data_IF_887218393520
#
_entry.id   IF_887218393520
#
_cell.length_a   1.000
_cell.length_b   1.000
_cell.length_c   1.000
_cell.angle_alpha   90.00
_cell.angle_beta   90.00
_cell.angle_gamma   90.00
#
_symmetry.space_group_name_H-M   'P 1'
#
loop_
_entity.id
_entity.type
_entity.pdbx_description
1 polymer ?
#
# COMPACT_ATOMS: atom_id res chain seq x y z
N UNK A 1 1.25 -16.28 10.82
CA UNK A 1 1.53 -15.03 11.52
C UNK A 1 1.47 -15.64 13.06
N UNK A 2 3.24 -15.73 13.82
CA UNK A 2 3.40 -15.85 15.27
C UNK A 2 2.40 -15.60 16.11
N UNK A 3 2.26 -15.99 16.98
CA UNK A 3 1.26 -15.65 17.93
C UNK A 3 2.83 -14.97 19.24
N UNK A 4 2.73 -14.05 19.32
CA UNK A 4 3.77 -13.70 20.80
C UNK A 4 3.11 -14.09 21.89
N UNK A 5 1.62 -13.91 21.80
CA UNK A 5 1.03 -14.17 23.33
C UNK A 5 1.62 -15.96 23.81
N UNK A 6 1.93 -16.17 22.89
CA UNK A 6 2.77 -17.99 23.07
C UNK A 6 4.34 -17.72 23.17
N UNK A 7 4.56 -18.35 24.29
CA UNK A 7 5.83 -17.72 24.84
C UNK A 7 6.95 -18.70 24.16
N UNK A 8 7.01 -20.02 23.60
CA UNK A 8 7.61 -20.85 22.40
C UNK A 8 7.85 -20.06 21.22
N UNK A 9 6.46 -19.26 20.83
CA UNK A 9 6.58 -18.81 19.58
C UNK A 9 7.43 -17.58 19.61
N UNK A 10 7.16 -16.82 20.60
CA UNK A 10 7.68 -15.45 20.91
C UNK A 10 9.49 -15.90 21.08
N UNK A 11 9.69 -16.89 21.83
CA UNK A 11 11.04 -17.28 21.59
C UNK A 11 11.82 -17.85 20.63
N UNK A 12 11.18 -17.87 19.68
CA UNK A 12 11.13 -18.74 18.63
C UNK A 12 11.39 -17.68 17.82
N UNK A 13 10.58 -16.49 17.29
CA UNK A 13 10.67 -15.26 16.67
C UNK A 13 11.89 -14.41 17.18
N UNK A 14 12.10 -14.11 18.43
CA UNK A 14 13.06 -13.32 19.13
C UNK A 14 14.87 -13.96 18.47
N UNK A 15 14.48 -15.25 18.79
CA UNK A 15 15.74 -16.18 18.01
C UNK A 15 16.09 -15.60 16.50
N UNK A 16 15.02 -15.79 15.89
CA UNK A 16 15.11 -15.30 13.91
C UNK A 16 15.42 -13.96 14.27
N UNK A 17 14.96 -13.23 14.44
CA UNK A 17 15.66 -11.70 14.88
C UNK A 17 16.71 -11.62 15.37
N UNK A 18 17.47 -12.02 16.10
CA UNK A 18 18.71 -11.88 16.57
C UNK A 18 19.77 -12.35 15.49
N UNK A 19 19.36 -13.90 14.25
CA UNK A 19 20.03 -14.17 13.30
C UNK A 19 19.95 -13.15 12.36
N UNK A 20 18.89 -12.64 11.84
CA UNK A 20 18.78 -11.95 10.87
C UNK A 20 18.71 -10.68 10.93
N UNK A 21 18.63 -9.63 12.21
CA UNK A 21 18.65 -8.56 12.19
C UNK A 21 20.41 -7.22 11.58
N UNK A 22 21.06 -8.28 11.43
CA UNK A 22 22.64 -7.77 11.15
C UNK A 22 23.34 -8.26 9.61
N UNK A 23 22.19 -8.50 9.19
CA UNK A 23 21.86 -9.19 7.83
C UNK A 23 22.00 -7.99 7.04
N UNK A 24 23.30 -6.95 6.07
CA UNK A 24 22.76 -6.12 5.41
C UNK A 24 21.95 -5.96 4.03
N UNK A 25 21.09 -7.04 3.84
CA UNK A 25 19.98 -6.86 3.01
C UNK A 25 18.70 -7.18 3.33
N UNK A 26 18.87 -7.17 4.98
CA UNK A 26 17.45 -6.88 5.83
C UNK A 26 16.82 -5.97 5.88
N UNK A 27 16.19 -4.96 5.06
CA UNK A 27 15.35 -3.99 5.05
C UNK A 27 14.00 -4.03 6.39
N UNK A 28 12.96 -4.89 5.82
CA UNK A 28 12.14 -4.97 6.45
C UNK A 28 11.66 -6.28 7.03
N UNK A 29 10.68 -6.33 7.89
CA UNK A 29 10.40 -8.05 8.30
C UNK A 29 8.69 -7.65 7.64
N UNK A 30 8.06 -8.70 6.21
CA UNK A 30 6.91 -8.61 5.68
C UNK A 30 6.34 -9.79 6.94
N UNK A 31 5.78 -9.10 7.19
CA UNK A 31 4.44 -10.02 8.51
C UNK A 31 3.31 -11.07 7.64
N UNK A 32 2.98 -9.89 7.06
CA UNK A 32 1.69 -10.49 6.72
C UNK A 32 0.61 -9.22 5.17
N UNK A 33 0.66 -10.19 4.20
CA UNK A 33 0.03 -9.83 3.21
C UNK A 33 -1.95 -9.74 3.21
N UNK A 34 -2.16 -8.46 3.25
CA UNK A 34 -3.79 -7.96 2.64
C UNK A 34 -4.43 -8.53 4.41
N UNK A 35 -4.63 -8.19 5.43
CA UNK A 35 -5.02 -8.56 6.18
C UNK A 35 -6.33 -7.99 6.70
N UNK A 36 -7.51 -8.66 7.19
CA UNK A 36 -9.02 -7.66 7.60
C UNK A 36 -8.38 -7.28 8.80
N UNK A 37 -9.56 -6.35 9.32
CA UNK A 37 -9.16 -5.69 10.55
C UNK A 37 -9.75 -6.43 11.64
N UNK A 38 -10.16 -7.42 11.67
CA UNK A 38 -9.82 -8.82 12.89
C UNK A 38 -8.72 -9.03 13.11
N UNK A 39 -7.61 -9.08 12.21
CA UNK A 39 -6.24 -9.64 12.57
C UNK A 39 -5.54 -8.73 13.24
N UNK A 40 -5.95 -7.37 13.04
CA UNK A 40 -5.51 -6.06 13.87
C UNK A 40 -4.49 -6.08 15.20
N UNK A 41 -5.32 -6.71 15.72
CA UNK A 41 -4.97 -6.81 17.63
C UNK A 41 -3.86 -7.40 17.59
N UNK A 42 -3.70 -8.61 16.95
CA UNK A 42 -2.57 -9.65 16.89
C UNK A 42 -1.23 -9.18 16.25
N UNK A 43 -1.50 -8.27 15.25
CA UNK A 43 -0.60 -7.32 14.08
C UNK A 43 0.00 -6.55 15.25
N UNK A 44 -0.70 -5.76 15.97
CA UNK A 44 -0.14 -4.47 16.72
C UNK A 44 0.53 -5.19 17.73
N UNK A 45 0.16 -6.44 18.48
CA UNK A 45 1.39 -6.62 19.60
C UNK A 45 2.72 -7.26 19.10
N UNK A 46 2.53 -7.94 17.41
CA UNK A 46 3.70 -8.53 16.78
C UNK A 46 4.56 -7.43 16.30
N UNK A 47 3.74 -6.50 16.22
CA UNK A 47 4.91 -4.82 15.82
C UNK A 47 5.34 -4.33 16.52
N UNK A 48 4.76 -4.23 17.98
CA UNK A 48 5.27 -3.98 19.36
C UNK A 48 6.71 -4.45 19.55
N UNK A 49 6.23 -5.98 19.58
CA UNK A 49 7.61 -6.97 19.82
C UNK A 49 8.86 -6.97 18.77
N UNK A 50 8.40 -6.25 17.65
CA UNK A 50 9.69 -6.44 16.52
C UNK A 50 10.25 -5.30 16.68
N UNK A 51 9.32 -4.24 17.01
CA UNK A 51 10.09 -2.38 17.25
C UNK A 51 10.70 -2.56 18.51
N UNK A 52 10.48 -3.59 19.60
CA UNK A 52 11.38 -4.02 21.17
C UNK A 52 12.30 -4.45 20.55
N UNK A 53 12.56 -5.41 19.54
CA UNK A 53 13.56 -6.73 19.68
C UNK A 53 14.88 -6.01 18.43
N UNK A 54 14.46 -5.00 17.53
CA UNK A 54 14.92 -5.05 16.33
C UNK A 54 14.37 -3.17 15.70
N UNK A 55 14.60 -1.89 16.29
CA UNK A 55 13.87 -0.79 16.06
C UNK A 55 14.75 -0.65 14.80
N UNK A 56 15.57 -1.18 13.94
CA UNK A 56 16.37 -0.62 13.01
C UNK A 56 15.57 -0.59 11.90
N UNK A 57 14.52 -2.52 11.64
CA UNK A 57 13.69 -2.76 10.74
C UNK A 57 12.22 -2.71 10.43
N UNK A 58 11.75 -1.95 9.80
CA UNK A 58 10.52 -2.27 9.47
C UNK A 58 9.64 -3.60 9.63
N UNK A 59 8.33 -3.20 10.45
CA UNK A 59 7.46 -4.03 10.31
C UNK A 59 6.52 -3.76 9.18
N UNK A 60 6.53 -4.40 8.50
CA UNK A 60 5.96 -4.37 6.97
C UNK A 60 4.44 -5.05 6.49
N UNK A 61 3.33 -4.64 6.56
CA UNK A 61 2.45 -5.27 6.31
C UNK A 61 1.79 -4.39 4.90
N UNK A 62 1.59 -5.05 3.74
CA UNK A 62 0.31 -4.44 2.93
C UNK A 62 -0.91 -4.60 3.19
N UNK A 63 -1.78 -3.57 2.80
CA UNK A 63 -3.19 -3.59 2.88
C UNK A 63 -3.88 -3.70 1.77
N UNK A 64 -5.14 -4.24 1.83
CA UNK A 64 -6.20 -4.35 1.26
C UNK A 64 -6.48 -3.04 -0.02
N UNK A 65 -7.07 -3.29 -1.08
CA UNK A 65 -7.54 -1.75 -1.64
C UNK A 65 -8.71 -1.89 -1.47
N UNK A 66 -9.42 -0.82 -2.14
CA UNK A 66 -10.69 0.11 -1.77
C UNK A 66 -11.27 -0.65 -2.39
N UNK A 67 -11.39 -1.65 -3.54
CA UNK A 67 -12.26 -2.53 -4.35
C UNK A 67 -12.28 -4.19 -3.32
N UNK A 68 -11.67 -4.35 -2.49
CA UNK A 68 -11.97 -5.39 -1.46
C UNK A 68 -13.20 -5.42 -0.44
N UNK A 69 -13.89 -6.50 -0.68
CA UNK A 69 -14.85 -7.15 -0.25
C UNK A 69 -15.13 -6.39 1.07
N UNK A 70 -15.89 -6.81 1.98
CA UNK A 70 -16.72 -6.27 2.98
C UNK A 70 -16.16 -7.86 3.85
N UNK A 71 -16.40 -8.79 3.34
CA UNK A 71 -15.32 -10.03 4.34
C UNK A 71 -14.02 -9.71 4.07
N UNK A 72 -13.30 -9.28 3.10
CA UNK A 72 -11.88 -9.20 3.60
C UNK A 72 -11.13 -8.22 4.41
N UNK A 73 -12.28 -6.81 3.73
CA UNK A 73 -11.97 -5.83 5.04
C UNK A 73 -12.62 -6.28 6.24
N UNK A 74 -13.24 -6.41 6.65
CA UNK A 74 -14.05 -6.73 7.95
C UNK A 74 -14.74 -5.96 8.98
N UNK A 75 -14.92 -4.70 8.22
CA UNK A 75 -15.23 -4.06 9.13
C UNK A 75 -16.93 -3.69 9.08
N UNK A 76 -17.48 -3.58 9.80
CA UNK A 76 -18.83 -3.34 9.32
C UNK A 76 -20.14 -1.63 9.37
N UNK A 77 -21.00 -1.91 8.62
CA UNK A 77 -21.90 -0.05 8.45
C UNK A 77 -21.37 0.33 9.95
N UNK A 78 -21.84 -0.31 11.03
CA UNK A 78 -21.92 0.23 12.44
C UNK A 78 -20.38 1.34 12.57
N UNK A 79 -19.59 0.66 12.83
CA UNK A 79 -17.75 0.76 12.86
C UNK A 79 -17.87 1.73 11.87
N UNK A 80 -18.20 1.75 10.84
CA UNK A 80 -17.80 3.07 9.06
C UNK A 80 -18.51 4.30 9.55
N UNK A 81 -19.74 4.17 10.18
CA UNK A 81 -20.40 5.56 10.46
C UNK A 81 -19.55 6.54 11.15
N UNK A 82 -18.02 6.04 11.95
CA UNK A 82 -17.35 6.45 13.35
C UNK A 82 -16.17 7.49 12.32
N UNK A 83 -15.84 6.75 10.62
CA UNK A 83 -15.43 7.18 9.38
C UNK A 83 -15.69 8.12 9.10
N UNK A 84 -17.16 8.69 9.67
CA UNK A 84 -17.77 9.88 8.93
C UNK A 84 -17.42 11.27 10.00
N UNK A 85 -17.58 10.82 11.22
CA UNK A 85 -16.49 12.43 11.32
C UNK A 85 -15.21 12.41 11.44
N UNK A 86 -14.94 13.44 11.50
CA UNK A 86 -13.79 14.15 11.13
C UNK A 86 -12.97 14.11 9.23
N UNK A 87 -13.44 14.17 8.83
CA UNK A 87 -12.86 13.88 7.24
C UNK A 87 -13.90 15.32 6.31
N UNK A 88 -12.92 16.34 6.41
CA UNK A 88 -13.50 17.61 5.78
C UNK A 88 -13.07 17.51 4.32
N UNK A 89 -13.14 15.80 3.76
CA UNK A 89 -12.78 16.01 1.86
C UNK A 89 -13.86 15.73 1.37
N UNK A 90 -13.60 16.51 0.10
CA UNK A 90 -14.64 16.01 -0.98
C UNK A 90 -14.05 15.31 -1.82
N UNK A 91 -14.36 14.29 -2.30
CA UNK A 91 -13.40 13.37 -3.52
C UNK A 91 -14.29 13.68 -4.42
N UNK A 92 -13.65 13.78 -5.73
CA UNK A 92 -14.68 14.33 -7.31
C UNK A 92 -15.53 13.50 -7.16
N UNK A 93 -16.63 13.47 -7.10
CA UNK A 93 -18.05 12.70 -7.55
C UNK A 93 -17.87 11.69 -6.58
N UNK A 94 -17.30 11.67 -5.32
CA UNK A 94 -17.92 10.38 -4.53
C UNK A 94 -18.95 11.37 -3.35
N UNK A 95 -19.57 10.69 -2.65
CA UNK A 95 -20.93 11.19 -2.10
C UNK A 95 -20.21 10.85 -0.28
N UNK A 96 -20.22 11.91 0.24
CA UNK A 96 -19.99 11.51 1.48
C UNK A 96 -20.21 10.40 2.75
N UNK A 97 -21.28 9.94 1.86
CA UNK A 97 -22.31 8.56 2.37
C UNK A 97 -21.52 7.22 1.25
N UNK A 98 -20.75 7.54 0.46
CA UNK A 98 -19.96 6.16 -0.07
C UNK A 98 -19.55 5.23 0.68
N UNK A 99 -20.81 4.24 0.78
CA UNK A 99 -20.05 2.89 1.65
C UNK A 99 -18.59 2.55 1.76
N UNK A 100 -17.94 2.31 0.06
CA UNK A 100 -16.90 1.73 -0.01
C UNK A 100 -16.03 3.01 0.55
N UNK A 101 -16.30 4.00 0.58
CA UNK A 101 -15.32 5.03 0.81
C UNK A 101 -15.22 4.81 2.55
N UNK A 102 -16.70 5.00 3.38
CA UNK A 102 -16.40 4.92 4.61
C UNK A 102 -15.76 3.45 5.29
N UNK A 103 -16.11 2.32 4.62
CA UNK A 103 -15.61 1.37 5.07
C UNK A 103 -13.89 1.21 5.17
N UNK A 104 -13.55 1.76 3.86
CA UNK A 104 -11.77 1.78 3.55
C UNK A 104 -11.29 2.56 4.67
N UNK A 105 -12.17 3.81 4.84
CA UNK A 105 -11.63 4.96 5.80
C UNK A 105 -11.43 3.95 6.87
N UNK A 106 -12.02 3.37 7.46
CA UNK A 106 -12.59 2.85 8.57
C UNK A 106 -11.71 1.61 9.51
N UNK A 107 -11.00 0.82 7.87
CA UNK A 107 -10.31 -0.05 8.02
C UNK A 107 -8.78 0.42 8.13
N UNK A 108 -8.46 1.65 6.86
CA UNK A 108 -7.19 2.59 7.71
C UNK A 108 -7.48 3.32 8.75
N UNK A 109 -8.46 3.20 9.48
CA UNK A 109 -8.54 4.02 11.44
C UNK A 109 -8.12 3.42 11.66
N UNK A 110 -8.41 1.52 12.17
CA UNK A 110 -8.24 0.95 12.51
C UNK A 110 -6.91 0.34 12.70
N UNK A 111 -6.42 0.22 11.34
CA UNK A 111 -5.08 -0.18 11.32
C UNK A 111 -4.17 0.87 12.13
N UNK A 112 -3.97 1.96 11.50
CA UNK A 112 -3.31 3.22 12.35
C UNK A 112 -3.20 2.91 13.90
N UNK A 113 -4.63 2.93 14.28
CA UNK A 113 -4.92 2.75 15.99
C UNK A 113 -4.41 1.80 16.44
N UNK A 114 -4.55 0.61 15.92
CA UNK A 114 -4.99 -0.88 16.65
C UNK A 114 -3.25 -1.46 16.01
N UNK A 115 -2.38 -1.33 15.20
CA UNK A 115 -1.36 -1.81 14.85
C UNK A 115 0.02 -1.03 15.10
N UNK A 116 -0.60 0.79 14.82
CA UNK A 116 0.67 1.60 15.19
C UNK A 116 1.61 1.09 13.88
N UNK A 117 1.54 1.29 12.91
CA UNK A 117 2.63 0.95 11.73
C UNK A 117 3.28 2.04 11.64
N UNK A 118 4.47 1.98 11.06
CA UNK A 118 5.88 2.69 10.44
C UNK A 118 5.59 2.88 9.28
N UNK A 119 4.82 2.39 8.50
CA UNK A 119 4.61 2.72 6.71
C UNK A 119 3.08 2.26 6.27
N UNK A 120 2.30 3.09 6.04
CA UNK A 120 1.22 2.43 4.95
C UNK A 120 1.43 1.84 4.16
N UNK A 121 1.55 0.72 3.75
CA UNK A 121 1.81 0.36 2.55
C UNK A 121 0.45 -0.63 2.09
N UNK A 122 0.10 -0.48 0.58
CA UNK A 122 -1.26 -1.30 0.03
C UNK A 122 -0.78 -1.55 -1.70
N UNK A 123 -1.73 -2.17 -2.19
CA UNK A 123 -1.69 -2.36 -3.65
C UNK A 123 -3.23 -2.07 -4.04
N UNK A 124 -2.69 -1.77 -5.77
CA UNK A 124 -3.89 -1.30 -6.27
C UNK A 124 -3.98 -1.60 -7.74
N UNK A 125 -4.76 -2.72 -8.39
CA UNK A 125 -4.56 -3.04 -9.77
C UNK A 125 -5.83 -2.44 -10.38
N UNK A 126 -4.98 -1.26 -11.35
CA UNK A 126 -6.04 -0.91 -12.30
C UNK A 126 -6.72 -1.38 -13.55
N UNK A 127 -5.05 -2.16 -13.94
CA UNK A 127 -6.10 -2.89 -15.56
C UNK A 127 -5.99 -3.98 -15.61
N UNK A 128 -7.77 -3.72 -15.76
CA UNK A 128 -8.23 -4.64 -16.24
C UNK A 128 -8.33 -5.46 -18.02
N UNK A 129 -9.01 -6.38 -17.99
CA UNK A 129 -8.84 -6.90 -19.38
C UNK A 129 -9.97 -5.84 -20.36
N UNK A 130 -11.24 -5.72 -19.59
CA UNK A 130 -12.65 -5.37 -20.65
C UNK A 130 -12.48 -3.94 -20.17
N UNK A 131 -11.96 -3.19 -19.04
CA UNK A 131 -12.29 -1.98 -18.70
C UNK A 131 -10.70 -1.53 -17.98
N UNK A 132 -10.47 -0.70 -17.69
CA UNK A 132 -9.83 0.11 -16.28
C UNK A 132 -10.65 0.18 -15.06
N UNK A 133 -9.88 0.20 -13.97
CA UNK A 133 -10.42 0.09 -12.76
C UNK A 133 -11.29 1.91 -12.11
N UNK A 134 -12.01 1.84 -11.90
CA UNK A 134 -12.70 3.67 -11.66
C UNK A 134 -11.85 3.74 -10.25
N UNK A 135 -12.00 3.08 -9.39
CA UNK A 135 -11.29 4.01 -8.05
C UNK A 135 -9.73 3.88 -7.96
N UNK A 136 -9.07 3.87 -8.90
CA UNK A 136 -7.36 4.34 -8.30
C UNK A 136 -7.46 5.13 -7.62
N UNK A 137 -7.81 6.87 -8.36
CA UNK A 137 -7.70 7.57 -7.36
C UNK A 137 -8.18 7.89 -6.02
N UNK A 138 -9.79 7.14 -6.24
CA UNK A 138 -9.87 6.91 -4.89
C UNK A 138 -8.90 6.59 -3.58
N UNK A 139 -8.29 5.59 -4.05
CA UNK A 139 -7.87 4.61 -3.25
C UNK A 139 -6.57 5.58 -2.80
N UNK A 140 -5.95 6.32 -3.75
CA UNK A 140 -4.80 7.24 -3.82
C UNK A 140 -4.92 8.30 -2.91
N UNK A 141 -6.11 9.16 -2.98
CA UNK A 141 -6.41 9.91 -2.05
C UNK A 141 -6.79 9.09 -0.51
N UNK A 142 -7.26 8.21 -0.24
CA UNK A 142 -7.82 7.95 0.85
C UNK A 142 -6.47 7.44 1.64
N UNK A 143 -5.60 6.61 1.14
CA UNK A 143 -4.26 6.36 1.37
C UNK A 143 -3.84 7.66 1.93
N UNK A 144 -3.33 8.86 0.86
CA UNK A 144 -2.62 10.00 1.41
C UNK A 144 -3.27 10.51 2.81
N UNK A 145 -4.64 10.72 2.56
CA UNK A 145 -5.52 11.54 3.57
C UNK A 145 -5.17 11.37 5.18
N UNK A 146 -5.16 9.41 5.13
CA UNK A 146 -4.90 8.91 6.70
C UNK A 146 -3.69 8.99 7.31
N UNK A 147 -2.44 8.94 5.67
CA UNK A 147 -0.97 8.97 5.76
C UNK A 147 -0.95 10.81 6.28
N UNK A 148 -0.85 11.41 5.84
CA UNK A 148 -1.12 12.61 6.00
C UNK A 148 -1.47 13.28 7.52
N UNK A 149 -2.56 12.46 7.96
CA UNK A 149 -3.02 12.42 9.68
C UNK A 149 -2.84 12.14 10.37
N UNK A 150 -1.84 11.21 10.10
CA UNK A 150 -0.92 9.62 10.96
C UNK A 150 0.52 10.38 11.07
N UNK A 151 0.85 11.11 9.90
CA UNK A 151 2.07 11.57 9.80
C UNK A 151 3.12 10.61 9.60
N UNK A 152 2.61 9.52 8.67
CA UNK A 152 3.07 8.27 8.30
C UNK A 152 3.58 8.30 6.86
N UNK A 153 4.59 8.09 6.68
CA UNK A 153 5.35 7.80 5.27
C UNK A 153 4.00 6.71 4.42
N UNK A 154 3.86 6.76 3.17
CA UNK A 154 2.92 5.59 2.13
C UNK A 154 3.78 5.04 1.34
N UNK A 155 3.61 3.61 0.71
CA UNK A 155 4.15 3.04 -0.75
C UNK A 155 2.99 2.28 -1.36
N UNK A 156 3.25 2.47 -2.25
CA UNK A 156 1.86 1.72 -3.32
C UNK A 156 3.07 0.68 -4.54
N UNK A 157 2.41 -0.36 -4.42
CA UNK A 157 2.64 -1.79 -5.00
C UNK A 157 1.89 -1.60 -6.16
N UNK A 158 2.76 -1.29 -7.23
CA UNK A 158 1.67 -1.16 -8.72
C UNK A 158 1.92 -2.20 -9.14
N UNK A 159 0.72 -2.13 -10.44
CA UNK A 159 0.78 -3.36 -11.35
C UNK A 159 1.91 -3.02 -12.45
N UNK A 160 2.55 -4.84 -12.28
CA UNK A 160 3.63 -4.95 -13.59
C UNK A 160 3.65 -6.30 -14.10
N UNK A 161 2.61 -6.62 -14.02
CA UNK A 161 1.99 -7.83 -14.86
C UNK A 161 0.71 -8.55 -15.01
N UNK A 162 0.39 -9.20 -15.67
CA UNK A 162 -0.77 -9.62 -16.10
C UNK A 162 -1.62 -10.71 -15.34
N UNK A 163 -2.75 -11.04 -14.76
CA UNK A 163 -3.13 -12.29 -14.22
C UNK A 163 -4.41 -12.44 -14.67
N UNK A 164 -4.57 -13.50 -15.38
CA UNK A 164 -5.60 -13.63 -16.46
C UNK A 164 -6.30 -14.62 -15.12
N UNK A 165 -6.33 -15.38 -14.65
CA UNK A 165 -7.30 -15.29 -13.54
C UNK A 165 -7.89 -14.48 -12.25
N UNK A 166 -7.15 -13.58 -12.34
CA UNK A 166 -7.77 -12.33 -11.71
C UNK A 166 -8.61 -11.44 -12.88
N UNK A 167 -8.56 -11.52 -13.54
CA UNK A 167 -9.14 -10.36 -14.80
C UNK A 167 -8.18 -9.41 -15.52
N UNK A 168 -7.02 -9.26 -14.53
CA UNK A 168 -5.91 -8.17 -15.34
C UNK A 168 -5.25 -8.34 -16.49
N UNK A 169 -4.74 -7.37 -17.12
CA UNK A 169 -4.00 -7.26 -18.32
C UNK A 169 -2.73 -6.89 -18.06
N UNK A 170 -1.76 -6.92 -18.62
CA UNK A 170 -0.40 -6.76 -18.43
C UNK A 170 -0.72 -5.27 -18.46
N UNK A 171 0.09 -4.30 -17.84
CA UNK A 171 0.24 -3.03 -18.20
C UNK A 171 1.21 -2.60 -19.04
N UNK A 172 1.26 -1.80 -20.13
CA UNK A 172 2.47 -1.64 -21.38
C UNK A 172 3.67 -0.22 -20.23
N UNK A 173 4.54 -0.08 -21.00
CA UNK A 173 5.68 0.93 -20.81
C UNK A 173 5.17 2.51 -19.86
N UNK A 174 4.13 2.87 -20.88
CA UNK A 174 3.37 4.03 -20.11
C UNK A 174 2.41 4.38 -19.37
N UNK A 175 2.10 2.95 -18.99
CA UNK A 175 0.31 2.76 -17.76
C UNK A 175 1.53 2.55 -16.62
N UNK A 176 2.61 2.12 -16.67
CA UNK A 176 3.65 1.45 -15.37
C UNK A 176 4.29 2.87 -14.99
N UNK A 177 4.70 3.84 -16.12
CA UNK A 177 5.55 5.10 -15.63
C UNK A 177 4.06 5.78 -15.47
N UNK A 178 2.76 5.75 -15.45
CA UNK A 178 1.55 6.71 -15.19
C UNK A 178 1.14 6.28 -13.47
N UNK A 179 1.44 4.82 -13.64
CA UNK A 179 1.39 4.54 -12.24
C UNK A 179 2.21 5.19 -11.44
N UNK A 180 3.65 5.47 -11.55
CA UNK A 180 5.04 5.17 -10.85
C UNK A 180 4.57 6.86 -10.47
N UNK A 181 4.38 7.75 -11.41
CA UNK A 181 4.39 9.18 -11.17
C UNK A 181 2.91 9.77 -10.48
N UNK A 182 1.78 9.27 -11.19
CA UNK A 182 0.76 9.88 -10.12
C UNK A 182 0.23 9.19 -8.42
N UNK A 183 1.36 8.02 -8.66
CA UNK A 183 1.38 8.15 -7.07
C UNK A 183 2.34 8.71 -6.26
N UNK A 184 4.05 9.52 -6.51
CA UNK A 184 4.49 10.07 -6.47
C UNK A 184 3.89 11.78 -6.45
N UNK A 185 2.81 11.98 -7.56
CA UNK A 185 2.27 13.26 -7.56
C UNK A 185 1.19 13.21 -6.05
N UNK A 186 0.91 12.07 -6.14
CA UNK A 186 -0.11 12.14 -4.47
C UNK A 186 0.84 11.91 -3.17
N UNK A 187 2.24 11.94 -3.22
CA UNK A 187 3.12 11.92 -1.88
C UNK A 187 3.29 10.24 -1.55
N UNK A 188 3.20 9.25 -2.52
CA UNK A 188 4.00 8.12 -2.04
C UNK A 188 5.97 8.57 -1.96
N UNK A 189 6.10 7.68 -1.15
CA UNK A 189 6.79 8.14 -0.68
C UNK A 189 8.45 6.75 -1.32
N UNK A 190 7.66 6.01 -1.29
CA UNK A 190 7.73 4.61 -1.95
C UNK A 190 6.81 3.95 -2.96
N UNK A 191 7.36 3.17 -4.03
CA UNK A 191 6.85 2.37 -5.01
C UNK A 191 7.26 0.83 -4.85
N UNK A 192 6.25 -0.16 -5.15
CA UNK A 192 6.90 -1.27 -5.71
C UNK A 192 6.22 -1.60 -6.48
N UNK A 193 6.78 -2.97 -7.40
CA UNK A 193 6.05 -3.51 -8.17
C UNK A 193 5.12 -5.27 -8.35
N UNK A 194 4.37 -4.92 -8.74
CA UNK A 194 3.90 -6.36 -8.83
C UNK A 194 3.41 -6.81 -9.89
N UNK A 195 4.07 -8.08 -10.39
CA UNK A 195 5.16 -8.51 -9.43
C UNK A 195 6.36 -8.85 -10.84
N UNK A 196 7.49 -9.26 -9.90
CA UNK A 196 9.10 -8.96 -10.84
C UNK A 196 9.17 -10.36 -11.73
N UNK A 197 8.86 -11.10 -11.16
CA UNK A 197 9.04 -12.36 -11.89
C UNK A 197 8.78 -12.50 -13.09
N UNK A 198 7.09 -12.87 -12.91
CA UNK A 198 6.21 -12.94 -14.17
C UNK A 198 6.19 -11.74 -14.78
N UNK A 199 5.94 -10.39 -14.50
CA UNK A 199 5.30 -9.59 -15.01
C UNK A 199 6.99 -8.66 -16.34
N UNK A 200 8.31 -8.96 -15.38
CA UNK A 200 9.34 -8.57 -16.18
C UNK A 200 10.20 -9.49 -17.05
N UNK A 201 10.33 -10.66 -16.15
CA UNK A 201 11.05 -11.79 -16.96
C UNK A 201 9.97 -12.53 -17.57
N UNK A 202 10.63 -13.48 -18.37
CA UNK A 202 9.81 -14.60 -19.70
C UNK A 202 10.44 -15.89 -18.89
N UNK A 203 11.92 -16.16 -18.52
CA UNK A 203 12.10 -17.26 -18.01
C UNK A 203 13.13 -16.18 -16.87
N UNK A 204 13.87 -17.23 -16.29
CA UNK A 204 15.21 -16.65 -15.45
C UNK A 204 16.24 -15.91 -16.09
N UNK A 205 16.25 -15.65 -17.57
CA UNK A 205 17.37 -15.61 -18.22
C UNK A 205 16.72 -14.23 -18.77
N UNK A 206 15.84 -14.52 -19.36
CA UNK A 206 15.28 -13.25 -20.53
C UNK A 206 14.69 -12.27 -20.15
N UNK A 207 14.86 -11.10 -19.94
CA UNK A 207 13.99 -9.66 -19.37
C UNK A 207 13.12 -9.39 -20.50
N UNK A 208 12.05 -8.93 -19.94
CA UNK A 208 10.82 -8.25 -21.18
C UNK A 208 10.79 -6.91 -21.10
N UNK A 209 10.50 -6.48 -22.48
CA UNK A 209 10.74 -4.94 -22.60
C UNK A 209 10.45 -4.22 -21.33
N UNK A 210 9.12 -4.62 -20.47
CA UNK A 210 8.46 -4.21 -19.24
C UNK A 210 10.36 -3.81 -18.58
N UNK A 211 10.98 -4.56 -18.28
CA UNK A 211 12.32 -4.63 -17.16
C UNK A 211 13.03 -3.58 -17.26
N UNK A 212 12.88 -3.35 -19.07
CA UNK A 212 14.06 -2.44 -19.73
C UNK A 212 13.35 -0.78 -19.32
N UNK A 213 12.15 -0.59 -19.57
CA UNK A 213 11.47 0.27 -18.87
C UNK A 213 11.37 0.41 -17.68
N UNK A 214 10.78 -0.40 -16.54
CA UNK A 214 10.90 0.02 -15.11
C UNK A 214 11.93 0.26 -14.57
N UNK A 215 13.33 -0.45 -15.03
CA UNK A 215 15.12 0.04 -14.84
C UNK A 215 15.59 1.74 -15.00
N UNK A 216 14.64 1.82 -16.60
CA UNK A 216 14.88 3.46 -16.66
C UNK A 216 13.89 4.53 -15.47
N UNK A 217 12.87 4.25 -16.18
CA UNK A 217 12.12 4.87 -14.42
C UNK A 217 12.20 4.75 -13.16
N UNK A 218 12.89 3.60 -13.04
CA UNK A 218 13.42 4.04 -11.58
C UNK A 218 14.84 4.69 -11.40
N UNK A 219 15.97 4.70 -12.35
CA UNK A 219 16.79 5.95 -12.18
C UNK A 219 15.67 7.18 -12.29
N UNK A 220 15.40 7.45 -12.95
CA UNK A 220 14.40 8.94 -13.23
C UNK A 220 13.46 9.06 -11.51
N UNK A 221 12.96 7.89 -11.43
CA UNK A 221 12.42 8.23 -9.80
C UNK A 221 13.12 8.20 -8.62
N UNK A 222 14.68 7.87 -8.53
CA UNK A 222 15.40 7.73 -7.41
C UNK A 222 15.97 9.64 -7.60
N UNK A 223 16.08 9.52 -8.86
CA UNK A 223 16.78 10.95 -9.11
C UNK A 223 15.27 12.27 -8.33
N UNK A 224 14.24 12.39 -8.89
CA UNK A 224 13.28 13.02 -8.36
C UNK A 224 12.89 12.79 -7.24
N UNK A 225 13.08 11.78 -6.19
CA UNK A 225 13.11 11.38 -4.98
C UNK A 225 14.07 11.77 -4.22
N UNK A 226 14.96 11.80 -4.28
CA UNK A 226 16.21 12.54 -3.75
C UNK A 226 15.98 14.22 -3.47
N UNK A 227 15.28 14.79 -4.01
CA UNK A 227 14.69 16.20 -4.40
C UNK A 227 13.43 16.54 -3.63
N UNK A 228 12.49 15.36 -3.74
CA UNK A 228 11.03 15.32 -3.02
C UNK A 228 11.04 14.73 -1.78
N UNK A 229 12.27 13.79 -1.49
CA UNK A 229 11.69 13.06 0.30
C UNK A 229 11.51 14.11 1.39
N UNK A 230 12.75 15.00 1.39
CA UNK A 230 12.73 16.23 2.53
C UNK A 230 11.45 17.09 2.31
N UNK A 231 10.66 17.04 1.66
CA UNK A 231 9.48 18.23 1.18
C UNK A 231 8.56 17.30 1.47
N UNK A 232 7.40 18.43 2.30
CA UNK A 232 5.89 17.84 2.52
C UNK A 232 5.49 18.48 1.64
N UNK A 233 4.49 17.02 1.08
CA UNK A 233 2.98 16.85 -0.23
C UNK A 233 2.37 18.04 0.56
N UNK A 234 2.19 19.06 -0.20
CA UNK A 234 0.47 20.21 0.32
C UNK A 234 -0.59 19.60 -0.17
N UNK A 235 -0.38 19.13 -1.67
CA UNK A 235 -2.04 19.02 -2.63
C UNK A 235 -1.21 18.23 -3.20
N UNK A 236 -2.13 17.18 -4.38
CA UNK A 236 -2.49 16.74 -5.60
C UNK A 236 -3.31 17.19 -6.48
N UNK A 237 -2.80 18.01 -7.54
CA UNK A 237 -3.91 18.85 -8.56
C UNK A 237 -4.24 18.14 -10.12
N UNK A 238 -5.59 18.31 -10.17
CA UNK A 238 -5.41 17.42 -11.75
C UNK A 238 -5.94 18.99 -12.42
N UNK A 239 -5.34 18.52 -14.04
CA UNK A 239 -5.62 19.35 -14.59
C UNK A 239 -6.50 18.96 -15.68
N UNK A 240 -7.32 20.01 -16.38
CA UNK A 240 -8.96 19.27 -17.24
C UNK A 240 -9.84 18.81 -16.60
N UNK A 241 -9.65 17.29 -17.08
CA UNK A 241 -10.70 16.40 -16.41
C UNK A 241 -10.02 16.10 -14.83
N UNK A 242 -11.31 16.38 -13.77
CA UNK A 242 -10.96 15.54 -12.57
C UNK A 242 -11.12 14.11 -12.51
N UNK A 243 -10.92 13.24 -11.94
CA UNK A 243 -11.13 11.89 -12.18
C UNK A 243 -11.89 11.35 -11.20
N UNK A 244 -12.56 10.71 -11.41
CA UNK A 244 -13.38 10.37 -9.96
C UNK A 244 -12.90 9.80 -8.80
N UNK A 245 -13.33 10.43 -7.60
CA UNK A 245 -12.05 10.16 -6.66
C UNK A 245 -11.13 10.49 -6.14
N UNK A 246 -10.13 11.66 -7.36
CA UNK A 246 -9.18 12.26 -6.89
C UNK A 246 -9.69 13.62 -6.13
N UNK A 247 -8.98 13.64 -5.14
CA UNK A 247 -8.68 15.21 -3.91
C UNK A 247 -8.56 16.25 -4.89
#
# INVERSE_FOLDING_TARGET
TPNIDEPEQAKALGSLIEQAREHPALYAYHLVDEPGAGAFPKLGKLVAFLRQHDPAHLAYINLLPTYASDGQLQVSDDTAERARVGYPQDFAGISTDDKTSLRYREHLRQFIETVQPELISYDHYHFLRNSDGVQYFLNLALIRSAAMEAKLPFLNIIQACDSPAEGWRGPNENEVRWLTFTSLAYGAQGISHFRYDIGMWEDAATPRPLYWAVSQFNRDFLAMARELQPLTSLGAYHCKTVPLGAQ
#
